data_IF_568707671460
#
_entry.id   IF_568707671460
#
_cell.length_a   1.000
_cell.length_b   1.000
_cell.length_c   1.000
_cell.angle_alpha   90.00
_cell.angle_beta   90.00
_cell.angle_gamma   90.00
#
_symmetry.space_group_name_H-M   'P 1'
#
loop_
_entity.id
_entity.type
_entity.pdbx_description
1 polymer ?
#
# COMPACT_ATOMS: atom_id res chain seq x y z
N UNK A 1 -13.83 -46.95 -12.64
CA UNK A 1 -15.41 -47.86 -11.50
C UNK A 1 -14.64 -48.44 -10.64
N UNK A 2 -15.16 -48.24 -9.30
CA UNK A 2 -15.98 -47.48 -8.86
C UNK A 2 -15.92 -46.46 -8.01
N UNK A 3 -16.96 -46.10 -7.30
CA UNK A 3 -18.34 -45.67 -7.29
C UNK A 3 -18.64 -44.85 -6.27
N UNK A 4 -19.62 -43.76 -6.11
CA UNK A 4 -20.22 -42.33 -5.84
C UNK A 4 -21.07 -43.14 -4.68
N UNK A 5 -20.97 -42.53 -3.47
CA UNK A 5 -22.03 -42.08 -2.58
C UNK A 5 -21.43 -41.13 -1.86
N UNK A 6 -22.24 -40.02 -1.10
CA UNK A 6 -23.49 -39.45 -1.53
C UNK A 6 -23.62 -37.94 -0.34
N UNK A 7 -24.52 -37.33 -0.38
CA UNK A 7 -24.61 -36.01 0.24
C UNK A 7 -25.23 -35.66 1.59
N UNK A 8 -24.86 -34.73 2.20
CA UNK A 8 -25.48 -34.20 3.30
C UNK A 8 -26.48 -34.02 3.96
N UNK A 9 -26.62 -33.82 5.33
CA UNK A 9 -26.86 -32.06 5.50
C UNK A 9 -26.52 -31.37 7.11
N UNK A 10 -26.77 -30.28 6.46
CA UNK A 10 -27.18 -28.41 7.10
C UNK A 10 -27.34 -28.94 8.19
N UNK A 11 -27.63 -28.58 9.47
CA UNK A 11 -28.14 -29.08 10.78
C UNK A 11 -27.71 -27.31 11.71
N UNK A 12 -29.09 -26.22 11.15
CA UNK A 12 -29.37 -25.70 12.11
C UNK A 12 -29.59 -25.74 13.86
N UNK A 13 -28.92 -24.98 14.64
CA UNK A 13 -29.65 -25.70 16.35
C UNK A 13 -29.72 -24.25 16.51
N UNK A 14 -30.83 -23.11 16.56
CA UNK A 14 -31.61 -22.20 17.10
C UNK A 14 -31.96 -22.38 18.68
N UNK A 15 -31.99 -21.20 19.54
CA UNK A 15 -32.48 -21.49 20.92
C UNK A 15 -32.59 -22.31 22.15
N UNK A 16 -32.17 -21.73 23.16
CA UNK A 16 -32.74 -21.77 23.96
C UNK A 16 -32.29 -20.51 25.47
N UNK A 17 -34.07 -19.70 25.53
CA UNK A 17 -33.81 -18.54 26.57
C UNK A 17 -33.75 -19.07 27.63
N UNK A 18 -33.04 -18.92 28.89
CA UNK A 18 -32.94 -18.93 29.81
C UNK A 18 -33.49 -17.98 30.93
N UNK A 19 -34.83 -17.97 31.20
CA UNK A 19 -34.79 -16.81 32.20
C UNK A 19 -34.00 -17.44 33.43
N UNK A 20 -33.91 -15.96 34.12
CA UNK A 20 -33.75 -16.14 35.65
C UNK A 20 -34.77 -15.65 36.32
N UNK A 21 -35.29 -16.33 37.86
CA UNK A 21 -36.17 -15.99 38.51
C UNK A 21 -35.88 -14.95 39.25
N UNK A 22 -36.97 -13.94 39.94
CA UNK A 22 -36.44 -12.71 40.58
C UNK A 22 -37.36 -13.37 42.11
N UNK A 23 -36.04 -13.47 43.01
CA UNK A 23 -36.24 -13.91 44.18
C UNK A 23 -36.51 -12.40 45.40
N UNK A 24 -37.77 -12.13 45.38
CA UNK A 24 -37.53 -10.76 46.34
C UNK A 24 -37.62 -11.65 47.60
N UNK A 25 -36.48 -10.77 48.70
CA UNK A 25 -36.53 -10.73 50.25
C UNK A 25 -36.92 -8.99 50.66
N UNK A 26 -37.96 -9.08 51.12
CA UNK A 26 -38.91 -7.68 51.93
C UNK A 26 -37.77 -7.85 52.98
N UNK A 27 -37.20 -6.77 53.60
CA UNK A 27 -36.93 -6.06 54.65
C UNK A 27 -37.05 -4.40 54.75
N UNK A 28 -38.09 -3.90 55.49
CA UNK A 28 -38.51 -2.60 55.54
C UNK A 28 -37.38 -1.93 56.29
N UNK A 29 -37.23 -0.82 55.95
CA UNK A 29 -37.51 0.58 57.17
C UNK A 29 -36.81 1.79 55.98
N UNK A 30 -37.47 2.83 56.43
CA UNK A 30 -37.17 3.75 55.57
C UNK A 30 -35.98 5.08 56.58
N UNK A 31 -36.15 6.02 56.04
CA UNK A 31 -35.88 6.65 54.67
C UNK A 31 -34.78 8.02 54.62
N UNK A 32 -34.88 8.25 53.25
CA UNK A 32 -34.38 9.61 52.95
C UNK A 32 -32.94 9.93 51.51
N UNK A 33 -33.37 10.59 50.91
CA UNK A 33 -32.78 11.20 49.27
C UNK A 33 -32.36 10.67 48.44
N UNK A 34 -33.25 10.46 47.43
CA UNK A 34 -32.41 10.35 46.48
C UNK A 34 -33.79 10.76 45.05
N UNK A 35 -34.02 12.27 45.27
CA UNK A 35 -34.84 12.94 43.67
C UNK A 35 -34.01 13.65 42.99
N UNK A 36 -33.25 14.31 43.22
CA UNK A 36 -32.57 15.06 42.08
C UNK A 36 -31.32 14.56 40.79
N UNK A 37 -31.49 13.49 40.89
CA UNK A 37 -31.17 12.62 39.43
C UNK A 37 -31.42 12.27 37.92
N UNK A 38 -32.32 12.41 38.03
CA UNK A 38 -33.00 11.97 36.54
C UNK A 38 -33.42 13.11 35.46
N UNK A 39 -33.24 14.24 35.43
CA UNK A 39 -33.34 15.21 33.84
C UNK A 39 -32.40 15.70 33.71
N UNK A 40 -31.04 15.55 33.93
CA UNK A 40 -29.68 15.77 33.65
C UNK A 40 -29.47 14.50 32.85
N UNK A 41 -29.54 13.39 32.84
CA UNK A 41 -29.11 12.50 32.23
C UNK A 41 -29.65 12.10 30.81
N UNK A 42 -30.73 12.38 30.77
CA UNK A 42 -31.26 11.94 29.31
C UNK A 42 -30.97 13.05 28.27
N UNK A 43 -30.30 14.60 28.46
CA UNK A 43 -29.93 15.44 27.67
C UNK A 43 -28.65 15.29 26.97
N UNK A 44 -27.97 14.69 28.13
CA UNK A 44 -26.52 14.16 27.75
C UNK A 44 -26.01 12.91 26.95
N UNK A 45 -27.46 12.25 26.29
CA UNK A 45 -27.26 11.15 26.04
C UNK A 45 -27.47 10.76 24.01
N UNK A 46 -28.02 12.19 23.63
CA UNK A 46 -28.21 12.45 22.41
C UNK A 46 -26.96 13.18 22.04
N UNK A 47 -26.33 13.92 22.54
CA UNK A 47 -24.90 14.28 22.09
C UNK A 47 -23.44 13.39 22.49
N UNK A 48 -23.84 12.50 23.25
CA UNK A 48 -23.29 11.66 23.49
C UNK A 48 -22.86 10.74 22.09
N UNK A 49 -24.40 10.18 21.49
CA UNK A 49 -24.46 9.45 20.34
C UNK A 49 -24.26 10.57 19.05
N UNK A 50 -24.15 11.99 18.85
CA UNK A 50 -24.17 12.62 17.87
C UNK A 50 -22.89 12.43 17.36
N UNK A 51 -21.77 12.86 18.57
CA UNK A 51 -20.45 12.57 18.58
C UNK A 51 -19.86 11.27 18.21
N UNK A 52 -20.28 10.20 18.44
CA UNK A 52 -20.10 8.81 18.38
C UNK A 52 -20.37 8.92 16.87
N UNK A 53 -21.52 9.66 16.25
CA UNK A 53 -21.83 9.20 14.89
C UNK A 53 -20.87 9.90 14.12
N UNK A 54 -20.14 11.32 14.26
CA UNK A 54 -19.53 12.35 14.17
C UNK A 54 -18.02 11.49 13.52
N UNK A 55 -17.77 11.25 14.85
CA UNK A 55 -16.54 10.28 14.61
C UNK A 55 -16.66 8.90 14.06
N UNK A 56 -17.24 8.08 13.70
CA UNK A 56 -18.02 7.32 12.99
C UNK A 56 -17.60 7.57 11.26
N UNK A 57 -18.41 8.63 11.38
CA UNK A 57 -18.40 9.30 9.86
C UNK A 57 -16.57 9.86 9.37
N UNK A 58 -15.92 10.23 10.52
CA UNK A 58 -14.69 10.73 10.34
C UNK A 58 -14.01 9.89 10.09
N UNK A 59 -14.01 8.77 10.69
CA UNK A 59 -13.64 7.28 10.90
C UNK A 59 -13.48 6.65 9.37
N UNK A 60 -14.93 6.57 8.53
CA UNK A 60 -14.99 6.51 7.47
C UNK A 60 -14.66 6.89 6.40
N UNK A 61 -14.34 8.38 6.49
CA UNK A 61 -14.39 9.07 5.65
C UNK A 61 -12.35 8.67 5.14
N UNK A 62 -12.06 8.83 6.52
CA UNK A 62 -10.23 8.52 6.11
C UNK A 62 -10.20 7.23 5.83
N UNK A 63 -10.89 6.02 5.20
CA UNK A 63 -10.61 5.39 4.23
C UNK A 63 -10.47 5.13 2.91
N UNK A 64 -10.79 6.66 2.53
CA UNK A 64 -11.24 6.48 0.97
C UNK A 64 -9.85 7.63 0.06
N UNK A 65 -9.22 7.74 1.08
CA UNK A 65 -7.66 8.57 0.26
C UNK A 65 -6.57 8.70 0.78
N UNK A 66 -5.69 7.24 1.02
CA UNK A 66 -4.37 7.65 1.37
C UNK A 66 -3.89 7.80 0.16
N UNK A 67 -3.46 8.96 0.05
CA UNK A 67 -2.47 9.60 -1.16
C UNK A 67 -1.29 9.32 -0.01
N UNK A 68 -0.79 8.14 -0.49
CA UNK A 68 0.37 7.80 1.16
C UNK A 68 1.71 8.63 0.07
N UNK A 69 1.69 9.45 0.92
CA UNK A 69 2.93 10.38 0.27
C UNK A 69 4.54 9.45 0.60
N UNK A 70 4.74 9.02 -0.65
CA UNK A 70 5.63 8.26 -1.09
C UNK A 70 7.15 8.47 -0.59
N UNK A 71 7.91 8.29 0.27
CA UNK A 71 9.28 9.05 0.41
C UNK A 71 10.06 9.11 -0.81
N UNK A 72 10.70 9.75 -1.21
CA UNK A 72 11.91 10.16 -2.37
C UNK A 72 12.76 8.63 -1.84
N UNK A 73 13.42 8.16 -2.98
CA UNK A 73 14.13 7.27 -3.31
C UNK A 73 15.76 7.48 -3.46
N UNK A 74 15.84 8.71 -3.94
CA UNK A 74 16.86 9.41 -4.03
C UNK A 74 16.49 10.65 -3.51
N UNK A 75 17.46 12.23 -3.89
CA UNK A 75 17.26 13.33 -4.34
C UNK A 75 18.24 13.62 -5.63
N UNK A 76 18.78 13.09 -6.42
CA UNK A 76 19.41 12.88 -7.43
C UNK A 76 19.12 11.86 -8.30
N UNK A 77 19.17 12.26 -9.50
CA UNK A 77 19.58 10.93 -10.31
C UNK A 77 20.80 11.15 -11.40
N UNK A 78 21.02 10.34 -12.47
CA UNK A 78 22.17 10.32 -13.31
C UNK A 78 21.05 9.93 -14.69
N UNK A 79 21.56 10.94 -15.75
CA UNK A 79 20.78 10.79 -16.96
C UNK A 79 21.29 11.19 -17.98
N UNK A 80 20.76 10.21 -19.19
CA UNK A 80 21.71 10.40 -20.45
C UNK A 80 21.73 11.75 -21.11
N UNK A 81 20.34 12.54 -20.74
CA UNK A 81 20.02 14.24 -20.91
C UNK A 81 19.53 14.73 -19.94
N UNK A 82 19.30 15.46 -20.18
CA UNK A 82 18.52 16.78 -18.96
C UNK A 82 16.92 16.38 -18.71
N UNK A 83 16.55 15.80 -19.93
CA UNK A 83 14.86 15.27 -19.87
C UNK A 83 15.28 13.62 -19.21
N UNK A 84 15.92 13.18 -19.21
CA UNK A 84 15.93 11.40 -18.87
C UNK A 84 15.23 10.90 -20.47
N UNK A 85 15.21 11.31 -21.34
CA UNK A 85 14.38 10.88 -22.53
C UNK A 85 15.43 9.54 -23.46
N UNK A 86 16.69 9.58 -22.91
CA UNK A 86 17.20 8.76 -23.70
C UNK A 86 17.90 7.66 -22.49
N UNK A 87 17.92 6.17 -23.00
CA UNK A 87 18.39 5.31 -22.83
C UNK A 87 20.02 5.23 -22.19
N UNK A 88 20.61 5.10 -20.73
CA UNK A 88 21.66 5.38 -20.57
C UNK A 88 22.75 4.22 -21.44
N UNK A 89 22.16 2.97 -20.90
CA UNK A 89 22.44 1.66 -21.04
C UNK A 89 21.25 0.51 -21.22
N UNK A 90 21.72 -0.74 -21.74
CA UNK A 90 20.67 -1.97 -21.66
C UNK A 90 21.49 -2.88 -20.17
N UNK A 91 20.42 -3.44 -19.54
CA UNK A 91 21.09 -4.64 -19.17
C UNK A 91 20.31 -5.89 -18.97
N UNK A 92 20.96 -6.57 -18.24
CA UNK A 92 19.79 -8.19 -18.00
C UNK A 92 19.98 -8.35 -16.65
N UNK A 93 18.56 -8.84 -16.44
CA UNK A 93 18.14 -9.68 -14.90
C UNK A 93 18.63 -10.72 -15.05
N UNK A 94 19.64 -10.98 -13.49
CA UNK A 94 20.15 -11.83 -12.67
C UNK A 94 19.41 -12.92 -11.55
N UNK A 95 18.39 -12.19 -11.53
CA UNK A 95 16.93 -13.34 -10.96
C UNK A 95 15.87 -11.99 -11.23
N UNK A 96 14.75 -12.93 -10.34
CA UNK A 96 13.47 -12.28 -10.66
C UNK A 96 13.26 -11.20 -9.16
N UNK A 97 12.57 -10.05 -9.72
CA UNK A 97 12.56 -9.20 -8.94
C UNK A 97 11.04 -8.59 -8.94
N UNK A 98 10.07 -8.92 -7.90
CA UNK A 98 8.61 -8.78 -7.42
C UNK A 98 8.70 -7.06 -7.24
N UNK A 99 7.97 -5.74 -7.70
CA UNK A 99 8.17 -4.85 -7.10
C UNK A 99 6.67 -4.99 -5.88
N UNK A 100 7.27 -3.87 -4.97
CA UNK A 100 6.51 -4.01 -3.59
C UNK A 100 5.50 -3.20 -3.44
N UNK A 101 6.02 -2.06 -4.84
CA UNK A 101 4.75 -0.98 -4.72
C UNK A 101 4.76 -0.59 -6.07
N UNK A 102 3.92 0.25 -6.39
CA UNK A 102 3.86 0.73 -7.81
C UNK A 102 4.98 1.56 -8.80
N UNK A 103 5.68 2.30 -7.99
CA UNK A 103 6.86 2.82 -8.00
C UNK A 103 8.11 2.13 -8.69
N UNK A 104 7.97 0.56 -8.56
CA UNK A 104 8.73 -0.63 -9.26
C UNK A 104 8.00 -1.06 -10.11
N UNK A 105 9.04 -1.70 -11.16
CA UNK A 105 8.64 -2.97 -12.19
C UNK A 105 8.82 -3.85 -11.77
N UNK A 106 8.35 -5.12 -11.85
CA UNK A 106 8.33 -6.64 -11.96
C UNK A 106 9.16 -6.89 -13.23
N UNK A 107 10.73 -7.52 -12.55
CA UNK A 107 11.70 -8.13 -13.44
C UNK A 107 11.33 -9.55 -13.37
N UNK A 108 11.73 -10.53 -14.25
CA UNK A 108 12.02 -11.78 -14.17
C UNK A 108 13.19 -12.02 -14.69
N UNK A 109 14.33 -13.23 -14.45
CA UNK A 109 15.61 -13.11 -14.53
C UNK A 109 15.61 -13.52 -16.52
N UNK A 110 17.08 -13.28 -16.83
CA UNK A 110 17.01 -13.06 -18.21
C UNK A 110 16.49 -11.75 -18.94
N UNK A 111 15.95 -11.24 -18.60
CA UNK A 111 14.81 -11.01 -19.10
C UNK A 111 16.03 -8.82 -19.63
N UNK A 112 15.94 -8.55 -20.96
CA UNK A 112 17.02 -7.38 -21.15
C UNK A 112 15.59 -6.28 -20.39
N UNK A 113 16.53 -5.23 -20.34
CA UNK A 113 15.86 -3.65 -19.49
C UNK A 113 17.15 -2.98 -20.30
N UNK A 114 15.92 -2.00 -20.39
CA UNK A 114 16.78 -0.36 -21.26
C UNK A 114 16.68 0.38 -19.63
N UNK A 115 17.63 1.11 -19.29
CA UNK A 115 18.15 1.74 -17.72
C UNK A 115 17.92 3.19 -18.71
N UNK A 116 16.97 3.64 -17.74
CA UNK A 116 17.33 5.23 -18.23
C UNK A 116 17.83 6.36 -17.26
N UNK A 117 17.63 5.65 -15.87
CA UNK A 117 18.23 7.02 -14.91
C UNK A 117 18.85 5.82 -13.74
N UNK A 118 20.00 6.12 -13.76
CA UNK A 118 20.58 5.83 -11.85
C UNK A 118 20.33 6.72 -10.89
N UNK A 119 19.86 6.12 -9.57
CA UNK A 119 19.70 6.90 -8.63
C UNK A 119 20.60 7.17 -7.99
N UNK A 120 21.31 8.31 -7.45
CA UNK A 120 22.19 8.82 -6.03
C UNK A 120 21.67 8.16 -4.95
N UNK A 121 22.36 7.15 -4.46
CA UNK A 121 22.09 6.64 -2.96
C UNK A 121 22.31 7.81 -1.64
N UNK A 122 21.67 7.69 -1.12
CA UNK A 122 21.26 8.47 0.13
C UNK A 122 22.18 7.92 1.28
N UNK A 123 23.29 8.30 2.30
CA UNK A 123 23.60 7.27 3.06
C UNK A 123 22.86 6.06 3.70
N UNK A 124 22.77 4.83 3.41
CA UNK A 124 22.59 3.92 4.08
C UNK A 124 21.09 3.37 3.29
N UNK A 125 20.96 4.18 2.39
CA UNK A 125 19.59 3.69 1.48
C UNK A 125 20.04 2.80 0.07
N UNK A 126 19.22 1.84 -0.56
CA UNK A 126 19.81 1.07 -1.75
C UNK A 126 19.84 1.59 -2.74
N UNK A 127 20.97 1.06 -3.71
CA UNK A 127 20.78 1.53 -4.93
C UNK A 127 20.09 1.00 -5.94
N UNK A 128 19.15 2.24 -6.73
CA UNK A 128 18.20 2.06 -7.65
C UNK A 128 18.29 2.45 -8.86
N UNK A 129 18.12 1.83 -9.82
CA UNK A 129 17.78 2.41 -10.98
C UNK A 129 16.29 2.14 -11.31
N UNK A 130 16.40 3.11 -12.52
CA UNK A 130 14.69 3.35 -13.52
C UNK A 130 15.24 2.97 -15.07
N UNK A 131 14.33 1.94 -15.28
CA UNK A 131 13.90 1.58 -16.97
C UNK A 131 12.54 0.93 -17.41
N UNK A 132 12.57 0.39 -18.27
CA UNK A 132 11.47 -0.52 -18.26
C UNK A 132 12.29 -2.07 -19.40
N UNK A 133 11.26 -2.93 -19.14
CA UNK A 133 11.94 -4.25 -19.37
C UNK A 133 11.52 -4.39 -21.05
N UNK A 134 12.41 -4.83 -21.51
CA UNK A 134 12.45 -4.79 -23.27
C UNK A 134 11.24 -5.71 -23.73
N UNK A 135 10.71 -5.44 -24.92
CA UNK A 135 9.41 -6.00 -25.82
C UNK A 135 10.17 -6.30 -27.07
N UNK A 136 9.75 -7.25 -27.64
CA UNK A 136 10.51 -8.10 -28.80
C UNK A 136 9.01 -7.30 -30.04
N UNK A 137 7.78 -7.32 -29.50
CA UNK A 137 6.59 -6.29 -30.37
C UNK A 137 6.71 -4.77 -30.24
N UNK A 138 7.44 -4.26 -29.34
CA UNK A 138 7.48 -2.82 -29.19
C UNK A 138 8.66 -2.25 -28.89
N UNK A 139 9.64 -2.41 -29.84
CA UNK A 139 10.54 -2.15 -29.94
C UNK A 139 11.04 -0.60 -29.87
N UNK A 140 10.29 0.49 -30.64
CA UNK A 140 10.49 1.49 -30.72
C UNK A 140 9.77 2.17 -29.95
N UNK A 141 8.57 1.67 -28.54
CA UNK A 141 7.99 2.31 -27.63
C UNK A 141 8.27 2.10 -26.23
N UNK A 142 8.22 3.11 -25.61
CA UNK A 142 8.82 3.13 -23.77
C UNK A 142 8.14 2.36 -23.37
N UNK A 143 8.52 0.87 -22.68
CA UNK A 143 7.86 0.22 -21.75
C UNK A 143 7.29 0.88 -20.69
N UNK A 144 6.50 0.18 -19.51
CA UNK A 144 6.54 0.48 -18.26
C UNK A 144 7.43 1.24 -17.44
N UNK A 145 8.26 2.03 -17.39
CA UNK A 145 9.02 2.60 -16.44
C UNK A 145 8.49 2.83 -15.11
N UNK A 146 9.98 1.88 -14.14
CA UNK A 146 9.82 2.08 -12.70
C UNK A 146 11.08 1.80 -12.64
N UNK A 147 11.09 1.48 -10.64
CA UNK A 147 12.56 1.01 -10.44
C UNK A 147 12.65 -0.22 -10.15
N UNK A 148 14.26 -0.61 -10.50
CA UNK A 148 14.71 -1.18 -9.68
C UNK A 148 16.10 -1.42 -8.70
N UNK A 149 16.56 -2.98 -8.23
CA UNK A 149 17.80 -2.95 -7.57
C UNK A 149 18.39 -3.32 -8.15
N UNK A 150 19.80 -2.25 -8.30
CA UNK A 150 20.67 -2.39 -9.49
C UNK A 150 21.67 -3.79 -9.45
N UNK A 151 21.63 -4.31 -7.94
CA UNK A 151 22.35 -5.80 -7.99
C UNK A 151 21.63 -6.82 -8.51
N UNK A 152 20.74 -6.75 -8.48
CA UNK A 152 19.86 -7.47 -9.39
C UNK A 152 19.89 -7.72 -11.03
N UNK A 153 20.69 -6.83 -11.83
CA UNK A 153 20.98 -6.96 -13.56
C UNK A 153 22.42 -6.44 -13.44
N UNK A 154 22.60 -7.06 -14.61
CA UNK A 154 24.40 -6.86 -15.57
C UNK A 154 23.93 -5.84 -16.05
N UNK A 155 24.63 -4.58 -16.58
CA UNK A 155 24.48 -4.18 -17.09
C UNK A 155 25.52 -4.70 -18.29
N UNK A 156 25.03 -4.14 -19.92
CA UNK A 156 25.72 -4.84 -20.72
C UNK A 156 25.97 -4.13 -21.74
N UNK A 157 25.21 -3.01 -22.06
CA UNK A 157 25.66 -2.03 -23.38
C UNK A 157 25.32 -0.50 -23.01
N UNK A 158 26.35 -0.29 -23.13
CA UNK A 158 26.56 1.96 -22.16
C UNK A 158 26.41 1.72 -23.96
N UNK A 159 25.15 2.57 -23.35
CA UNK A 159 25.10 4.13 -24.77
C UNK A 159 25.93 5.43 -24.84
N UNK A 160 26.15 5.83 -23.93
CA UNK A 160 26.45 7.44 -22.89
C UNK A 160 27.74 6.77 -22.58
N UNK A 161 28.51 7.44 -22.55
CA UNK A 161 30.08 7.16 -21.68
C UNK A 161 29.67 8.04 -20.66
N UNK A 162 30.39 7.92 -19.34
CA UNK A 162 29.94 8.43 -17.86
C UNK A 162 30.28 9.82 -17.96
N UNK A 163 31.67 10.88 -18.86
CA UNK A 163 31.41 12.06 -18.89
C UNK A 163 30.54 12.51 -19.73
N UNK A 164 29.28 11.98 -20.43
CA UNK A 164 28.67 12.58 -21.10
C UNK A 164 27.25 12.39 -20.57
N UNK A 165 27.06 12.29 -19.39
CA UNK A 165 25.98 11.70 -18.16
C UNK A 165 25.88 13.04 -17.60
N UNK A 166 24.62 13.46 -17.43
CA UNK A 166 24.15 14.66 -16.49
C UNK A 166 22.97 14.02 -15.16
N UNK A 167 24.05 15.01 -14.34
CA UNK A 167 23.04 14.46 -12.69
C UNK A 167 22.51 15.67 -12.66
N UNK A 168 21.20 15.19 -12.18
CA UNK A 168 19.58 16.08 -12.09
C UNK A 168 19.15 15.75 -10.73
N UNK A 169 19.01 16.62 -10.03
CA UNK A 169 17.84 16.79 -8.86
C UNK A 169 16.50 15.56 -9.20
N UNK A 170 16.05 15.20 -8.43
CA UNK A 170 14.96 14.29 -8.82
C UNK A 170 13.66 14.85 -8.10
N UNK A 171 12.51 14.86 -8.81
CA UNK A 171 11.04 15.71 -8.78
C UNK A 171 10.06 14.61 -7.87
N UNK A 172 9.44 15.20 -7.40
CA UNK A 172 8.00 14.52 -6.35
C UNK A 172 7.44 13.79 -7.80
N UNK A 173 7.19 13.96 -8.85
CA UNK A 173 6.78 13.36 -9.93
C UNK A 173 7.46 12.02 -10.55
N UNK A 174 8.96 11.82 -10.13
CA UNK A 174 9.25 10.72 -10.43
C UNK A 174 9.37 9.22 -9.74
N UNK A 175 8.45 9.79 -7.99
CA UNK A 175 7.99 8.67 -7.16
C UNK A 175 6.74 8.68 -7.54
N UNK A 176 5.84 9.31 -8.17
CA UNK A 176 4.33 9.11 -7.89
C UNK A 176 3.56 7.89 -9.16
N UNK A 177 2.98 7.50 -8.36
CA UNK A 177 2.16 6.37 -9.12
C UNK A 177 0.55 6.58 -10.05
N UNK A 178 0.90 6.13 -11.53
CA UNK A 178 -0.21 6.77 -12.47
C UNK A 178 -1.12 6.36 -11.79
#
# INVERSE_FOLDING_TARGET
>A
MPVMKGFSPFRHRRRSVGKFTVVSYFALTHPHTVHKLSHTVFRMNHHLHFALLLLSLGFLYQTTTSAVLMDKLANSKICADEECSYALSMAVALDDFTAPDCRFINIKKDQMIYVYSKLTPEEGTGVFWSGSVYSERYVDQMGILGYFPSNLVKETTKFKKDIDTVEIPTADVDFYCF
#
